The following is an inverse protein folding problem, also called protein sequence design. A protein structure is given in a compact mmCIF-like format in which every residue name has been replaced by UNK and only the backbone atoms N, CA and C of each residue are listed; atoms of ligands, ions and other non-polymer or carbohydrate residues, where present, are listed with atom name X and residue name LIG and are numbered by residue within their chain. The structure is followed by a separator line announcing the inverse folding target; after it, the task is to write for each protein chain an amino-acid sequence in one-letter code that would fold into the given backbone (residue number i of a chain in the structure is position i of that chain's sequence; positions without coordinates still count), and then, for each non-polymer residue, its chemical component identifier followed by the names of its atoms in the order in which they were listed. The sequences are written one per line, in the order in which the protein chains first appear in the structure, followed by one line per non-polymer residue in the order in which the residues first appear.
data_IF_194677935405
#
_entry.id   IF_194677935405
#
_cell.length_a   1.000
_cell.length_b   1.000
_cell.length_c   1.000
_cell.angle_alpha   90.00
_cell.angle_beta   90.00
_cell.angle_gamma   90.00
#
_symmetry.space_group_name_H-M   'P 1'
#
loop_
_entity.id
_entity.type
_entity.pdbx_description
1 polymer ?
#
# COMPACT_ATOMS: atom_id res chain seq x y z
N UNK A 1 5.41 -28.42 1.55
CA UNK A 1 6.26 -27.17 2.26
C UNK A 1 5.72 -25.86 0.86
N UNK A 2 4.90 -25.37 0.70
CA UNK A 2 4.86 -24.71 -0.51
C UNK A 2 4.87 -23.30 -0.26
N UNK A 3 6.41 -23.12 -1.32
CA UNK A 3 7.02 -22.21 -1.80
C UNK A 3 6.00 -21.28 -2.45
N UNK A 4 5.45 -20.93 -2.55
CA UNK A 4 4.14 -20.38 -3.49
C UNK A 4 2.83 -20.71 -2.88
N UNK A 5 1.50 -19.73 -2.76
CA UNK A 5 0.39 -19.55 -2.65
C UNK A 5 -0.45 -20.38 -3.64
N UNK A 6 -1.59 -21.24 -4.22
CA UNK A 6 -2.20 -22.12 -4.87
C UNK A 6 -3.85 -22.28 -4.47
N UNK A 7 -3.91 -20.55 -5.08
CA UNK A 7 -5.28 -21.22 -4.66
C UNK A 7 -6.38 -22.01 -4.91
N UNK A 8 -5.48 -22.93 -6.19
CA UNK A 8 -6.37 -24.21 -6.31
C UNK A 8 -6.59 -25.00 -5.44
N UNK A 9 -5.63 -24.87 -3.91
CA UNK A 9 -5.64 -26.23 -2.97
C UNK A 9 -6.57 -25.62 -1.97
N UNK A 10 -7.54 -24.45 -2.11
CA UNK A 10 -8.61 -24.18 -0.68
C UNK A 10 -9.71 -24.73 -2.19
N UNK A 11 -10.18 -25.16 -2.95
CA UNK A 11 -11.30 -25.58 -3.93
C UNK A 11 -11.34 -26.76 -4.26
N UNK A 12 -12.61 -27.33 -4.01
CA UNK A 12 -12.91 -28.87 -4.83
C UNK A 12 -12.86 -28.80 -6.40
N UNK A 13 -13.30 -28.08 -7.05
CA UNK A 13 -13.21 -27.36 -8.35
C UNK A 13 -12.37 -26.07 -8.76
N UNK A 14 -11.35 -26.11 -8.91
CA UNK A 14 -11.04 -25.03 -9.71
C UNK A 14 -11.45 -24.08 -10.48
N UNK A 15 -12.38 -25.01 -11.21
CA UNK A 15 -13.36 -23.88 -12.00
C UNK A 15 -13.78 -22.78 -11.26
N UNK A 16 -14.27 -22.78 -10.26
CA UNK A 16 -14.53 -21.92 -9.46
C UNK A 16 -13.60 -20.89 -9.39
N UNK A 17 -12.75 -20.57 -9.59
CA UNK A 17 -11.68 -19.53 -9.47
C UNK A 17 -11.83 -19.05 -10.89
N UNK A 18 -11.98 -17.49 -11.08
CA UNK A 18 -12.13 -16.87 -12.32
C UNK A 18 -10.94 -16.01 -12.49
N UNK A 19 -10.66 -15.71 -11.55
CA UNK A 19 -9.09 -15.00 -11.91
C UNK A 19 -8.26 -14.80 -10.51
N UNK A 20 -6.66 -15.00 -10.70
CA UNK A 20 -5.88 -15.19 -9.25
C UNK A 20 -4.79 -14.75 -9.82
N UNK A 21 -4.36 -13.51 -8.73
CA UNK A 21 -3.00 -12.33 -9.09
C UNK A 21 -1.51 -13.79 -8.63
N UNK A 22 -0.56 -12.97 -9.22
CA UNK A 22 0.81 -13.88 -9.28
C UNK A 22 1.06 -13.84 -7.53
N UNK A 23 1.89 -14.69 -7.01
CA UNK A 23 2.39 -14.61 -5.58
C UNK A 23 3.45 -12.97 -5.25
N UNK A 24 3.32 -12.60 -4.31
CA UNK A 24 3.39 -11.44 -3.96
C UNK A 24 4.81 -11.46 -2.61
N UNK A 25 6.01 -11.41 -2.67
CA UNK A 25 7.13 -11.94 -1.55
C UNK A 25 7.79 -10.08 -1.01
N UNK A 26 7.83 -10.76 0.22
CA UNK A 26 8.35 -9.23 1.42
C UNK A 26 9.36 -10.27 2.06
N UNK A 27 10.56 -9.34 2.24
CA UNK A 27 11.76 -9.73 3.41
C UNK A 27 10.69 -8.82 4.26
N UNK A 28 10.82 -9.97 5.75
CA UNK A 28 9.85 -9.20 6.73
C UNK A 28 11.33 -8.91 7.69
N UNK A 29 11.19 -8.22 9.19
CA UNK A 29 12.21 -8.09 9.64
C UNK A 29 12.73 -8.65 10.59
N UNK A 30 12.88 -10.40 10.38
CA UNK A 30 13.43 -11.21 10.96
C UNK A 30 14.29 -12.04 9.68
N UNK A 31 14.51 -11.59 8.64
CA UNK A 31 14.71 -11.81 7.38
C UNK A 31 13.77 -13.01 6.76
N UNK A 32 12.72 -13.13 7.05
CA UNK A 32 11.91 -14.27 6.81
C UNK A 32 11.00 -13.68 5.37
N UNK A 33 10.83 -14.59 4.08
CA UNK A 33 10.17 -14.55 3.32
C UNK A 33 8.99 -14.59 3.16
N UNK A 34 8.04 -13.66 3.46
CA UNK A 34 6.38 -13.49 3.77
C UNK A 34 6.05 -13.69 2.22
N UNK A 35 5.18 -14.35 1.86
CA UNK A 35 4.05 -14.48 0.95
C UNK A 35 2.82 -14.31 0.80
N UNK A 36 2.08 -13.25 -0.25
CA UNK A 36 0.54 -13.36 -0.32
C UNK A 36 0.08 -13.43 -1.54
N UNK A 37 -1.05 -13.96 -1.54
CA UNK A 37 -1.36 -14.27 -3.08
C UNK A 37 -3.21 -13.54 -2.76
N UNK A 38 -4.12 -13.19 -4.02
CA UNK A 38 -5.55 -12.78 -3.79
C UNK A 38 -6.07 -13.12 -5.23
N UNK A 39 -6.90 -13.71 -5.40
CA UNK A 39 -8.09 -14.05 -6.35
C UNK A 39 -9.45 -13.80 -5.98
N UNK A 40 -10.19 -14.07 -7.55
CA UNK A 40 -11.75 -13.90 -7.30
C UNK A 40 -12.22 -15.56 -7.35
N UNK A 41 -12.98 -15.79 -6.79
CA UNK A 41 -14.02 -17.21 -7.26
C UNK A 41 -15.62 -17.23 -6.68
N UNK A 42 -16.18 -17.77 -7.45
CA UNK A 42 -17.44 -17.54 -7.47
C UNK A 42 -18.44 -18.70 -5.58
N UNK A 43 -17.50 -18.81 -5.53
CA UNK A 43 -17.32 -20.00 -4.12
C UNK A 43 -16.42 -19.28 -2.86
N UNK A 44 -17.06 -19.85 -1.87
CA UNK A 44 -16.00 -19.34 -0.82
C UNK A 44 -15.29 -20.53 -0.43
N UNK A 45 -13.51 -20.35 -0.84
CA UNK A 45 -12.54 -21.41 -0.23
C UNK A 45 -12.06 -21.89 1.11
N UNK A 46 -12.29 -22.88 1.05
CA UNK A 46 -11.87 -23.98 2.43
C UNK A 46 -10.62 -23.85 3.32
N UNK A 47 -10.99 -23.58 4.30
CA UNK A 47 -9.44 -23.42 5.33
C UNK A 47 -8.60 -24.71 5.29
N UNK A 48 -9.29 -25.46 5.28
CA UNK A 48 -8.88 -27.28 5.24
C UNK A 48 -9.66 -27.89 4.11
N UNK A 49 -8.86 -28.46 2.94
CA UNK A 49 -8.95 -29.60 1.79
C UNK A 49 -10.23 -30.76 2.21
N UNK A 50 -10.61 -31.22 3.11
CA UNK A 50 -11.26 -32.31 3.99
C UNK A 50 -12.19 -31.07 4.71
N UNK A 51 -12.81 -30.47 4.89
CA UNK A 51 -14.12 -29.59 5.30
C UNK A 51 -14.86 -29.29 4.42
N UNK A 52 -14.71 -30.04 3.44
CA UNK A 52 -15.65 -30.29 2.02
C UNK A 52 -17.45 -30.58 2.70
N UNK A 53 -17.82 -29.58 3.36
CA UNK A 53 -19.54 -29.48 3.48
C UNK A 53 -20.29 -28.30 2.64
N UNK A 54 -20.32 -27.88 1.50
CA UNK A 54 -21.07 -26.71 1.55
C UNK A 54 -21.26 -26.39 0.96
N UNK A 55 -22.85 -26.90 0.01
CA UNK A 55 -23.87 -25.98 -0.30
C UNK A 55 -24.09 -25.76 -1.89
N UNK A 56 -24.06 -26.26 -3.17
CA UNK A 56 -24.45 -25.92 -4.11
C UNK A 56 -26.05 -25.19 -4.21
N UNK A 57 -25.88 -24.42 -3.99
CA UNK A 57 -27.03 -23.41 -4.47
C UNK A 57 -27.42 -23.39 -5.70
N UNK A 58 -28.59 -24.14 -6.07
CA UNK A 58 -29.52 -24.22 -7.50
C UNK A 58 -29.98 -22.74 -7.73
N UNK A 59 -29.48 -21.69 -8.23
CA UNK A 59 -30.58 -19.94 -7.97
C UNK A 59 -30.16 -19.50 -8.85
N UNK A 60 -31.43 -19.10 -9.77
CA UNK A 60 -31.66 -17.64 -10.82
C UNK A 60 -30.49 -17.36 -12.26
N UNK A 61 -31.45 -17.89 -13.09
CA UNK A 61 -30.63 -17.74 -14.21
C UNK A 61 -31.09 -15.79 -15.15
N UNK A 62 -31.21 -15.08 -13.60
CA UNK A 62 -31.65 -13.39 -13.77
C UNK A 62 -31.26 -12.41 -12.70
N UNK A 63 -29.85 -13.09 -11.96
CA UNK A 63 -29.58 -12.02 -10.69
C UNK A 63 -27.85 -12.76 -11.16
N UNK A 64 -27.08 -11.16 -11.04
CA UNK A 64 -25.89 -11.17 -11.18
C UNK A 64 -25.07 -12.42 -10.18
N UNK A 65 -24.49 -13.38 -10.42
CA UNK A 65 -23.36 -13.63 -9.54
C UNK A 65 -22.70 -13.42 -8.57
N UNK A 66 -23.32 -13.81 -7.71
CA UNK A 66 -22.20 -13.52 -6.48
C UNK A 66 -20.60 -13.76 -6.43
N UNK A 67 -19.78 -12.92 -6.34
CA UNK A 67 -18.40 -13.08 -6.47
C UNK A 67 -17.43 -12.96 -5.45
N UNK A 68 -17.00 -13.38 -4.89
CA UNK A 68 -15.85 -13.24 -3.60
C UNK A 68 -14.01 -13.06 -3.68
N UNK A 69 -14.05 -12.40 -3.47
CA UNK A 69 -12.45 -11.92 -3.02
C UNK A 69 -11.42 -12.21 -1.84
N UNK A 70 -10.88 -13.50 -2.13
CA UNK A 70 -9.88 -14.29 -1.45
C UNK A 70 -8.81 -13.86 -1.08
N UNK A 71 -7.87 -13.63 -0.09
CA UNK A 71 -6.27 -14.04 -0.46
C UNK A 71 -5.80 -14.75 0.98
N UNK A 72 -4.93 -14.73 0.92
CA UNK A 72 -4.15 -15.97 1.84
C UNK A 72 -2.59 -15.09 1.89
N UNK A 73 -2.13 -15.74 2.93
CA UNK A 73 -0.33 -14.74 3.57
C UNK A 73 -0.06 -16.28 4.44
N UNK A 74 1.61 -15.92 4.31
CA UNK A 74 2.17 -16.83 5.59
C UNK A 74 3.72 -16.28 5.55
N UNK A 75 4.34 -16.98 5.90
CA UNK A 75 5.49 -17.52 5.29
C UNK A 75 6.22 -18.08 4.25
N UNK A 76 7.27 -18.22 4.05
CA UNK A 76 7.37 -19.12 2.40
C UNK A 76 8.12 -20.15 3.18
N UNK A 77 7.48 -21.99 3.27
CA UNK A 77 7.88 -22.62 3.70
C UNK A 77 7.41 -22.89 4.97
N UNK A 78 6.75 -22.17 5.37
CA UNK A 78 5.82 -21.74 6.59
C UNK A 78 4.60 -22.09 6.32
N UNK A 79 3.77 -21.92 7.96
CA UNK A 79 2.21 -21.37 7.63
C UNK A 79 1.08 -20.65 6.79
N UNK A 80 0.61 -20.79 6.03
CA UNK A 80 0.14 -20.05 5.17
C UNK A 80 -1.58 -19.97 6.00
N UNK A 81 -2.09 -18.87 5.73
CA UNK A 81 -3.21 -18.66 6.24
C UNK A 81 -4.21 -17.90 5.10
N UNK A 82 -5.48 -18.78 4.98
CA UNK A 82 -6.31 -18.01 4.71
C UNK A 82 -7.05 -17.14 4.94
N UNK A 83 -7.55 -15.45 4.68
CA UNK A 83 -8.10 -14.33 4.81
C UNK A 83 -9.60 -14.69 4.45
N UNK A 84 -10.52 -13.85 5.55
CA UNK A 84 -11.34 -14.25 5.56
C UNK A 84 -12.30 -13.30 3.77
N UNK A 85 -13.24 -14.29 3.28
CA UNK A 85 -13.39 -13.29 1.56
C UNK A 85 -14.61 -12.34 2.07
N UNK A 86 -14.18 -11.48 1.26
CA UNK A 86 -14.84 -10.23 0.74
C UNK A 86 -16.35 -10.78 -0.46
N UNK A 87 -17.57 -10.79 0.01
CA UNK A 87 -18.49 -10.79 -1.08
C UNK A 87 -18.59 -9.29 -1.71
N UNK A 88 -19.03 -9.44 -3.48
CA UNK A 88 -19.62 -8.66 -4.04
C UNK A 88 -20.39 -9.35 -4.77
N UNK A 89 -21.95 -8.70 -4.34
CA UNK A 89 -23.00 -8.63 -4.79
C UNK A 89 -23.40 -8.11 -6.02
N UNK A 90 -23.02 -6.83 -6.11
CA UNK A 90 -23.30 -5.62 -6.72
C UNK A 90 -22.12 -4.82 -7.21
N UNK A 91 -22.59 -4.77 -8.19
CA UNK A 91 -21.32 -3.53 -9.14
C UNK A 91 -21.15 -2.15 -8.91
N UNK A 92 -20.35 -1.22 -8.51
CA UNK A 92 -20.34 0.34 -8.37
C UNK A 92 -19.78 0.78 -9.66
N UNK A 93 -19.02 0.48 -10.54
CA UNK A 93 -18.09 1.02 -11.12
C UNK A 93 -17.38 0.25 -12.37
N UNK A 94 -17.82 -0.61 -12.49
CA UNK A 94 -17.45 -2.17 -13.38
C UNK A 94 -18.71 -2.17 -14.17
N UNK A 95 -19.09 -3.12 -15.01
CA UNK A 95 -19.82 -3.60 -15.65
C UNK A 95 -20.86 -4.69 -15.32
N UNK A 96 -19.98 -5.84 -14.23
CA UNK A 96 -20.58 -6.53 -13.76
C UNK A 96 -20.04 -6.94 -12.71
N UNK A 97 -20.68 -7.71 -12.16
CA UNK A 97 -19.99 -8.12 -10.10
C UNK A 97 -18.60 -8.81 -10.25
N UNK A 98 -18.35 -9.29 -11.32
CA UNK A 98 -16.85 -10.36 -11.58
C UNK A 98 -15.86 -9.16 -12.13
N UNK A 99 -16.00 -8.08 -12.73
CA UNK A 99 -15.46 -7.17 -13.24
C UNK A 99 -15.27 -6.65 -12.25
N UNK A 100 -16.16 -6.07 -11.36
CA UNK A 100 -15.80 -5.50 -9.84
C UNK A 100 -14.89 -5.91 -8.75
N UNK A 101 -15.31 -7.60 -8.44
CA UNK A 101 -14.37 -7.95 -7.75
C UNK A 101 -12.81 -7.77 -8.23
N UNK A 102 -12.72 -8.35 -9.77
CA UNK A 102 -11.95 -8.15 -10.32
C UNK A 102 -10.77 -7.20 -10.10
N UNK A 103 -11.41 -5.40 -10.40
CA UNK A 103 -10.89 -4.29 -9.89
C UNK A 103 -10.74 -4.28 -8.45
N UNK A 104 -11.38 -4.31 -7.86
CA UNK A 104 -11.10 -4.82 -6.00
C UNK A 104 -9.75 -5.48 -5.66
N UNK A 105 -10.19 -6.05 -6.31
CA UNK A 105 -8.48 -7.69 -5.99
C UNK A 105 -7.59 -6.63 -6.38
N UNK A 106 -7.68 -6.09 -7.60
CA UNK A 106 -6.67 -5.30 -8.22
C UNK A 106 -6.16 -4.38 -7.93
N UNK A 107 -7.27 -3.16 -7.06
CA UNK A 107 -6.82 -2.43 -5.93
C UNK A 107 -5.92 -2.73 -4.72
N UNK A 108 -6.24 -3.97 -4.34
CA UNK A 108 -5.62 -4.59 -3.16
C UNK A 108 -4.24 -4.82 -3.41
N UNK A 109 -3.73 -5.18 -4.81
CA UNK A 109 -2.58 -6.12 -4.96
C UNK A 109 -2.15 -4.31 -5.05
N UNK A 110 -2.13 -3.19 -5.43
CA UNK A 110 -1.30 -2.17 -5.56
C UNK A 110 -1.19 -1.56 -4.69
N UNK A 111 -2.25 -1.88 -3.86
CA UNK A 111 -1.89 -1.12 -1.88
C UNK A 111 -0.79 -2.51 -1.13
N UNK A 112 -0.92 -3.59 -1.83
CA UNK A 112 0.58 -4.42 -1.15
C UNK A 112 1.56 -3.89 -1.96
N UNK A 113 1.82 -4.01 -2.97
CA UNK A 113 2.98 -3.68 -3.84
C UNK A 113 3.70 -2.34 -3.55
N UNK A 114 2.62 -1.24 -3.18
CA UNK A 114 3.03 0.21 -2.49
C UNK A 114 3.22 -0.31 -0.90
N UNK A 115 3.34 -1.56 0.24
CA UNK A 115 3.40 -2.14 0.96
C UNK A 115 4.86 -2.65 0.94
N UNK A 116 5.29 -2.63 -0.10
CA UNK A 116 6.50 -3.26 -0.54
C UNK A 116 6.76 -4.84 -0.44
N UNK A 117 5.73 -5.42 -1.01
CA UNK A 117 5.93 -6.62 -1.85
C UNK A 117 6.17 -6.58 -3.43
N UNK A 118 6.80 -7.73 -4.01
CA UNK A 118 7.40 -7.48 -5.24
C UNK A 118 6.82 -8.85 -5.89
N UNK A 119 6.69 -8.96 -7.24
CA UNK A 119 6.69 -10.61 -7.93
C UNK A 119 7.36 -11.29 -7.84
N UNK A 120 8.39 -10.82 -7.41
CA UNK A 120 9.64 -11.52 -7.88
C UNK A 120 10.53 -11.68 -6.32
N UNK A 121 10.70 -13.43 -6.02
CA UNK A 121 11.22 -13.92 -4.63
C UNK A 121 12.35 -13.54 -4.49
N UNK A 122 13.16 -13.87 -5.19
CA UNK A 122 14.55 -13.24 -5.48
C UNK A 122 14.72 -11.77 -4.82
N UNK A 123 14.22 -10.95 -5.77
CA UNK A 123 14.02 -9.41 -5.97
C UNK A 123 14.07 -9.14 -4.50
N UNK A 124 12.86 -9.88 -3.83
CA UNK A 124 12.40 -9.34 -2.54
C UNK A 124 13.30 -10.12 -1.39
N UNK A 125 14.21 -10.74 -1.77
CA UNK A 125 15.12 -10.92 -0.79
C UNK A 125 15.98 -9.80 0.06
N UNK A 126 16.58 -8.99 -1.17
CA UNK A 126 17.55 -7.51 -1.16
C UNK A 126 16.63 -6.42 -1.32
N UNK A 127 15.50 -5.98 -1.63
CA UNK A 127 14.80 -4.68 -1.52
C UNK A 127 14.40 -4.49 -0.14
N UNK A 128 14.82 -3.38 0.24
CA UNK A 128 14.50 -2.66 1.49
C UNK A 128 13.69 -1.17 0.71
N UNK A 129 12.45 -1.18 1.17
CA UNK A 129 11.88 -0.49 1.66
C UNK A 129 11.54 0.61 2.54
N UNK A 130 12.34 1.56 1.84
CA UNK A 130 12.22 2.88 3.33
C UNK A 130 11.15 3.43 3.76
N UNK A 131 10.24 3.68 5.17
CA UNK A 131 9.55 3.50 5.70
C UNK A 131 9.91 4.97 6.92
N UNK A 132 9.06 6.05 6.55
CA UNK A 132 9.06 7.11 7.87
C UNK A 132 9.15 5.77 9.57
N UNK A 133 9.73 6.42 10.41
CA UNK A 133 9.59 5.78 11.25
C UNK A 133 8.24 6.36 12.08
N UNK A 134 7.85 5.27 12.82
CA UNK A 134 6.41 5.35 13.61
C UNK A 134 6.77 6.00 15.23
N UNK A 135 6.44 6.66 16.05
CA UNK A 135 6.81 6.96 17.31
C UNK A 135 5.90 5.68 18.14
N UNK A 136 6.60 5.17 19.30
CA UNK A 136 5.65 4.71 20.31
C UNK A 136 4.97 5.79 21.25
N UNK A 137 3.59 5.39 21.53
CA UNK A 137 3.00 6.08 22.69
C UNK A 137 4.05 6.15 24.21
N UNK A 138 3.82 7.28 24.09
CA UNK A 138 4.68 7.86 25.81
C UNK A 138 4.55 7.53 27.03
N UNK A 139 3.04 7.31 27.13
CA UNK A 139 2.53 6.35 28.35
C UNK A 139 2.82 4.73 28.48
N UNK A 140 3.48 4.54 27.12
CA UNK A 140 3.62 3.03 27.16
C UNK A 140 4.95 2.56 26.85
N UNK A 141 5.96 3.38 26.66
CA UNK A 141 7.58 3.60 26.08
C UNK A 141 8.03 4.33 26.84
N UNK A 142 7.44 5.48 27.94
CA UNK A 142 8.53 6.55 27.81
C UNK A 142 9.56 5.96 28.68
N UNK A 143 9.50 4.63 29.81
CA UNK A 143 11.12 4.58 30.39
C UNK A 143 11.96 3.63 29.75
N UNK A 144 11.47 3.28 28.19
CA UNK A 144 12.73 3.20 27.80
C UNK A 144 13.55 4.01 27.20
N UNK A 145 13.31 5.15 27.38
CA UNK A 145 14.18 6.57 26.79
C UNK A 145 15.23 7.07 28.20
N UNK A 146 16.59 6.53 27.43
CA UNK A 146 17.64 7.28 28.55
C UNK A 146 17.94 8.44 28.49
N UNK A 147 18.29 9.24 29.18
CA UNK A 147 18.35 10.45 29.65
C UNK A 147 19.89 11.06 29.96
N UNK A 148 20.67 11.71 29.46
CA UNK A 148 19.78 13.04 29.10
C UNK A 148 18.93 13.09 27.47
N UNK A 149 17.90 13.48 26.72
CA UNK A 149 17.42 13.19 25.64
C UNK A 149 17.38 14.19 24.81
N UNK A 150 16.99 13.98 23.59
CA UNK A 150 16.81 15.10 22.63
C UNK A 150 14.99 15.29 22.43
N UNK A 151 14.68 16.15 22.83
CA UNK A 151 13.10 16.80 22.49
C UNK A 151 13.04 17.52 21.11
N UNK A 152 11.68 17.63 20.20
CA UNK A 152 11.68 18.37 19.19
C UNK A 152 9.89 18.80 18.81
N UNK A 153 10.07 19.61 18.40
CA UNK A 153 8.35 19.93 18.24
C UNK A 153 7.87 19.12 17.38
N UNK A 154 6.86 18.46 18.07
CA UNK A 154 6.08 17.82 16.42
C UNK A 154 5.00 18.49 15.88
N UNK A 155 5.37 18.60 14.54
CA UNK A 155 4.42 19.36 13.50
C UNK A 155 2.70 18.93 13.43
N UNK A 156 1.57 19.48 12.75
CA UNK A 156 0.66 18.70 12.22
C UNK A 156 0.49 18.84 11.27
N UNK A 157 1.19 18.18 10.38
CA UNK A 157 1.28 18.69 9.00
C UNK A 157 1.27 16.73 8.36
N UNK A 158 2.08 17.16 6.98
CA UNK A 158 2.10 15.81 6.25
C UNK A 158 3.65 15.27 6.21
N UNK A 159 3.55 14.02 7.29
CA UNK A 159 4.86 13.37 6.30
C UNK A 159 5.58 13.31 5.09
N UNK A 160 7.06 13.29 4.91
CA UNK A 160 8.04 13.60 3.68
C UNK A 160 9.13 12.67 4.20
N UNK A 161 9.23 12.18 3.49
CA UNK A 161 11.16 11.41 3.33
C UNK A 161 11.43 11.80 1.85
N UNK A 162 12.70 12.80 1.91
CA UNK A 162 13.12 12.68 0.55
C UNK A 162 14.86 12.30 0.76
N UNK A 163 15.10 11.69 -0.61
CA UNK A 163 16.11 11.06 -1.08
C UNK A 163 16.52 11.93 -2.38
N UNK A 164 18.15 11.99 -2.36
CA UNK A 164 18.44 12.39 -3.77
C UNK A 164 19.47 11.28 -4.11
N UNK A 165 19.44 10.94 -5.76
CA UNK A 165 20.05 10.03 -5.86
C UNK A 165 21.49 10.15 -6.56
N UNK A 166 22.00 9.52 -7.08
CA UNK A 166 24.18 9.85 -7.25
C UNK A 166 23.92 10.82 -8.85
N UNK A 167 22.54 11.34 -9.37
CA UNK A 167 22.62 12.04 -10.83
C UNK A 167 21.88 13.52 -10.08
N UNK A 168 21.67 13.69 -8.63
CA UNK A 168 21.47 14.58 -8.06
C UNK A 168 19.52 14.59 -8.06
N UNK A 169 19.27 13.60 -8.44
CA UNK A 169 17.70 13.58 -8.50
C UNK A 169 16.94 13.37 -7.82
N UNK A 170 15.75 14.60 -6.68
CA UNK A 170 15.34 14.77 -5.53
C UNK A 170 14.35 14.21 -6.08
N UNK A 171 14.09 13.03 -4.68
CA UNK A 171 12.47 12.23 -4.68
C UNK A 171 11.71 12.98 -3.48
N UNK A 172 10.56 13.37 -3.19
CA UNK A 172 9.50 13.39 -2.22
C UNK A 172 8.49 12.10 -2.09
N UNK A 173 8.64 11.37 -0.90
CA UNK A 173 7.87 10.45 -0.65
C UNK A 173 6.52 10.80 0.43
N UNK A 174 5.75 10.57 0.84
CA UNK A 174 4.53 10.60 1.27
C UNK A 174 4.65 9.43 2.26
N UNK A 175 3.95 9.52 3.65
CA UNK A 175 4.51 8.38 4.22
C UNK A 175 3.60 7.24 3.55
N UNK A 176 2.61 6.61 3.02
CA UNK A 176 2.21 5.91 1.92
C UNK A 176 3.46 5.31 0.52
N UNK A 177 4.40 6.11 0.50
CA UNK A 177 5.57 5.82 -0.22
C UNK A 177 4.97 6.20 -1.53
N UNK A 178 4.14 6.98 -2.19
CA UNK A 178 3.44 8.27 -3.22
C UNK A 178 4.57 9.44 -3.30
N UNK A 179 5.11 9.83 -4.65
CA UNK A 179 5.72 10.58 -5.22
C UNK A 179 4.61 12.00 -5.00
N UNK A 180 5.85 13.09 -4.38
CA UNK A 180 5.11 14.16 -3.86
C UNK A 180 6.08 15.05 -5.13
N UNK A 181 5.07 15.83 -5.79
CA UNK A 181 5.66 16.95 -6.95
C UNK A 181 5.10 17.96 -6.54
N UNK A 182 5.87 19.26 -7.68
CA UNK A 182 6.08 20.31 -8.13
C UNK A 182 6.24 21.18 -6.44
N UNK A 183 6.87 20.69 -5.54
CA UNK A 183 7.89 21.16 -4.34
C UNK A 183 8.94 21.87 -4.59
N UNK A 184 9.25 22.30 -5.38
CA UNK A 184 9.89 23.00 -5.98
C UNK A 184 10.89 23.65 -5.20
N UNK A 185 10.94 23.92 -4.53
CA UNK A 185 11.58 25.24 -3.36
C UNK A 185 12.34 24.33 -2.56
N UNK A 186 11.26 23.31 -2.56
CA UNK A 186 11.66 22.10 -1.28
C UNK A 186 13.08 21.34 -2.03
N UNK A 187 12.59 21.02 -3.01
CA UNK A 187 13.81 20.15 -4.13
C UNK A 187 15.11 20.95 -4.33
N UNK A 188 15.16 22.39 -4.98
CA UNK A 188 16.49 23.05 -5.10
C UNK A 188 16.96 22.70 -3.61
N UNK A 189 16.45 23.29 -2.57
CA UNK A 189 17.22 23.38 -1.42
C UNK A 189 17.69 21.81 -1.27
N UNK A 190 17.09 20.94 -1.12
CA UNK A 190 17.92 19.39 -1.40
C UNK A 190 18.41 19.41 -2.39
N UNK A 191 19.15 19.66 -3.13
CA UNK A 191 19.51 19.70 -4.19
C UNK A 191 21.09 20.17 -3.80
N UNK A 192 20.74 21.37 -3.56
CA UNK A 192 22.04 23.05 -3.07
C UNK A 192 22.45 22.15 -1.55
N UNK A 193 21.79 20.96 -0.81
CA UNK A 193 22.30 20.22 0.66
C UNK A 193 23.65 19.10 -0.03
N UNK A 194 24.59 19.05 0.44
CA UNK A 194 25.59 18.31 0.78
C UNK A 194 25.15 16.72 1.12
N UNK A 195 24.37 16.12 0.72
CA UNK A 195 23.72 15.16 1.30
C UNK A 195 24.30 13.78 1.13
N UNK A 196 25.07 12.57 1.32
CA UNK A 196 25.05 11.53 1.10
C UNK A 196 24.64 10.72 -0.02
N UNK A 197 25.15 10.64 -0.78
CA UNK A 197 24.13 9.60 -1.63
C UNK A 197 23.18 8.05 -0.53
N UNK A 198 22.40 7.88 -0.96
CA UNK A 198 21.28 6.88 -0.09
C UNK A 198 21.14 7.63 1.36
N UNK A 199 21.00 9.08 1.23
CA UNK A 199 21.07 9.68 2.83
C UNK A 199 19.34 9.74 2.73
N UNK A 200 18.62 9.87 3.78
CA UNK A 200 17.08 9.99 3.54
C UNK A 200 16.86 11.23 4.46
N UNK A 201 15.94 12.12 4.26
CA UNK A 201 15.58 13.32 5.04
C UNK A 201 14.34 13.05 5.48
N UNK A 202 13.90 12.69 6.41
CA UNK A 202 12.81 12.69 6.99
C UNK A 202 12.21 13.63 8.04
N UNK A 203 11.24 14.10 7.67
CA UNK A 203 10.50 15.58 8.21
C UNK A 203 9.17 15.47 7.75
N UNK A 204 8.68 16.67 7.82
CA UNK A 204 7.22 17.37 7.71
C UNK A 204 6.69 18.33 6.91
N UNK A 205 5.74 18.17 5.68
CA UNK A 205 5.39 19.51 5.14
C UNK A 205 4.34 20.42 5.71
N UNK A 206 5.02 21.50 6.81
CA UNK A 206 4.19 22.18 7.17
C UNK A 206 4.10 23.44 6.72
N UNK A 207 3.41 23.94 7.33
CA UNK A 207 3.37 25.88 7.28
C UNK A 207 2.86 26.61 8.67
N UNK A 208 3.35 27.31 9.20
CA UNK A 208 3.06 27.73 10.45
C UNK A 208 1.54 28.38 9.80
N UNK A 209 0.74 28.64 10.79
CA UNK A 209 -1.01 29.44 10.69
C UNK A 209 -1.63 29.08 9.55
N UNK A 210 -1.17 27.46 9.54
CA UNK A 210 -2.10 26.96 8.26
C UNK A 210 -2.47 25.67 9.03
N UNK A 211 -3.90 25.33 8.84
CA UNK A 211 -4.44 23.99 9.32
C UNK A 211 -4.02 23.16 8.52
N UNK A 212 -4.04 21.48 9.19
CA UNK A 212 -3.51 20.45 8.09
C UNK A 212 -4.18 20.27 7.53
N UNK A 213 -5.66 20.12 7.28
CA UNK A 213 -6.55 20.51 6.06
C UNK A 213 -6.07 21.17 5.24
N UNK A 214 -5.38 22.44 5.08
CA UNK A 214 -5.41 23.28 4.24
C UNK A 214 -3.66 22.15 3.76
N UNK A 215 -3.19 21.97 4.56
CA UNK A 215 -1.53 21.54 4.35
C UNK A 215 -1.71 20.51 3.58
N UNK A 216 -2.75 19.18 3.92
CA UNK A 216 -3.27 17.68 3.30
C UNK A 216 -3.87 18.41 2.28
N UNK A 217 -4.56 19.42 1.93
CA UNK A 217 -5.09 19.78 0.59
C UNK A 217 -3.75 19.99 -0.66
N UNK A 218 -2.81 20.68 -0.07
CA UNK A 218 -1.95 21.02 -1.02
C UNK A 218 -0.95 19.44 -1.20
N UNK A 219 -0.62 18.97 -0.19
CA UNK A 219 0.00 17.73 -0.10
C UNK A 219 -0.73 17.02 -1.22
N UNK A 220 -1.86 16.34 -1.09
CA UNK A 220 -2.53 15.81 -1.88
C UNK A 220 -2.60 16.38 -3.42
N UNK A 221 -2.68 17.51 -3.69
CA UNK A 221 -2.52 17.58 -5.22
C UNK A 221 -1.31 17.62 -5.76
N UNK A 222 -0.26 17.52 -4.61
CA UNK A 222 1.06 17.42 -5.03
C UNK A 222 1.27 15.59 -5.60
N UNK A 223 0.73 14.84 -5.16
CA UNK A 223 0.63 13.24 -5.60
C UNK A 223 -0.16 13.69 -7.18
N UNK A 224 -0.21 14.81 -7.67
CA UNK A 224 -0.69 14.41 -9.29
C UNK A 224 0.07 14.34 -9.81
N UNK A 225 0.88 13.89 -10.95
CA UNK A 225 2.10 14.12 -12.01
C UNK A 225 1.29 15.37 -12.85
N UNK A 226 0.19 15.68 -12.57
CA UNK A 226 -0.13 16.91 -13.68
C UNK A 226 0.02 17.86 -12.69
N UNK A 227 0.30 18.14 -11.47
CA UNK A 227 0.76 18.83 -10.89
C UNK A 227 1.68 19.83 -11.19
N UNK A 228 3.02 18.90 -11.70
CA UNK A 228 4.03 18.86 -12.04
C UNK A 228 4.44 20.47 -13.10
N UNK A 229 3.21 20.11 -13.91
CA UNK A 229 3.70 20.69 -14.77
C UNK A 229 2.86 22.35 -14.41
N UNK A 230 2.42 22.46 -13.83
CA UNK A 230 2.21 23.66 -13.63
C UNK A 230 2.62 25.01 -13.27
N UNK A 231 2.16 26.11 -13.79
CA UNK A 231 3.12 27.60 -13.09
C UNK A 231 3.03 27.86 -11.27
N UNK A 232 3.68 28.52 -11.06
CA UNK A 232 3.28 29.23 -9.59
C UNK A 232 2.41 29.47 -9.31
N UNK A 233 2.05 30.50 -10.08
CA UNK A 233 0.65 31.29 -10.57
C UNK A 233 -0.84 30.04 -10.69
N UNK A 234 -0.47 28.94 -11.39
CA UNK A 234 -1.71 28.49 -11.52
C UNK A 234 -1.74 27.57 -10.67
N UNK A 235 -1.13 26.92 -9.97
CA UNK A 235 -0.44 26.25 -8.59
C UNK A 235 -1.37 27.39 -7.40
N UNK A 236 -1.08 28.80 -7.45
CA UNK A 236 -1.72 29.49 -6.20
C UNK A 236 -3.10 29.80 -6.72
N UNK A 237 -3.61 30.06 -7.74
CA UNK A 237 -4.95 30.27 -8.30
C UNK A 237 -5.82 28.86 -8.01
N UNK A 238 -5.59 27.80 -8.61
CA UNK A 238 -6.02 26.36 -8.39
C UNK A 238 -6.49 25.80 -6.45
N UNK A 239 -5.43 27.13 -5.88
CA UNK A 239 -5.71 26.63 -4.16
C UNK A 239 -6.28 27.85 -3.56
N UNK A 240 -6.75 28.81 -3.92
CA UNK A 240 -7.79 29.83 -3.79
C UNK A 240 -9.14 29.16 -4.08
N UNK A 241 -9.04 28.58 -5.22
CA UNK A 241 -10.92 28.14 -5.49
C UNK A 241 -11.35 27.49 -4.68
N UNK A 242 -10.79 26.64 -3.24
CA UNK A 242 -11.00 25.50 -2.78
C UNK A 242 -11.38 26.24 -1.58
N UNK A 243 -11.03 27.21 -0.77
CA UNK A 243 -11.60 27.92 0.20
C UNK A 243 -12.20 28.88 0.68
#
# INVERSE_FOLDING_TARGET
MADAIKPEDYYEDPADIKWKSANYYKRDTNDNIRVWAIWVSDSIGHKDPEDGEGFQGLGSLFSDKDYYIQSAHGVVGGTISLDQPTKISEHKSQPTNREQAIFDAKSRINDKTKSGYLEDQEAAKDFIMVRPMGANHFKDRGHNIIFPAIAQRKYDGNRVLITKDANGKVTLHSRGGEIYHGFTDIENAVKRMNVPAGFVLDGELYQHGKSLQAIGGLARKGLSGAWAGMSDKAKAESSAKKN
#
